data_IF_614354209854
#
_entry.id   IF_614354209854
#
_cell.length_a   1.000
_cell.length_b   1.000
_cell.length_c   1.000
_cell.angle_alpha   90.00
_cell.angle_beta   90.00
_cell.angle_gamma   90.00
#
_symmetry.space_group_name_H-M   'P 1'
#
loop_
_entity.id
_entity.type
_entity.pdbx_description
1 polymer ?
#
# COMPACT_ATOMS: atom_id res chain seq x y z
N UNK A 1 -31.98 14.86 -17.04
CA UNK A 1 -30.89 13.25 -17.08
C UNK A 1 -29.70 13.76 -16.61
N UNK A 2 -29.03 15.13 -17.00
CA UNK A 2 -27.63 14.79 -16.34
C UNK A 2 -27.29 15.12 -14.78
N UNK A 3 -28.28 15.79 -13.84
CA UNK A 3 -28.48 15.51 -12.70
C UNK A 3 -28.97 13.61 -11.82
N UNK A 4 -28.99 13.00 -12.40
CA UNK A 4 -29.09 11.68 -12.45
C UNK A 4 -27.95 10.56 -12.28
N UNK A 5 -27.41 11.00 -13.71
CA UNK A 5 -25.75 10.49 -13.73
C UNK A 5 -25.44 10.14 -12.56
N UNK A 6 -25.26 11.62 -11.54
CA UNK A 6 -24.20 12.40 -10.39
C UNK A 6 -24.37 11.20 -9.76
N UNK A 7 -25.35 10.79 -9.37
CA UNK A 7 -25.69 10.08 -8.17
C UNK A 7 -25.05 8.31 -7.99
N UNK A 8 -24.84 8.21 -9.38
CA UNK A 8 -24.13 6.41 -9.35
C UNK A 8 -22.66 6.31 -9.30
N UNK A 9 -22.02 7.51 -9.31
CA UNK A 9 -20.87 7.81 -9.20
C UNK A 9 -19.99 8.02 -7.90
N UNK A 10 -20.49 8.63 -7.00
CA UNK A 10 -21.05 8.55 -5.67
C UNK A 10 -20.88 7.39 -4.72
N UNK A 11 -21.99 6.45 -4.89
CA UNK A 11 -21.80 5.08 -4.57
C UNK A 11 -20.73 4.51 -4.55
N UNK A 12 -20.10 4.02 -5.88
CA UNK A 12 -18.97 3.49 -6.03
C UNK A 12 -17.94 4.04 -5.46
N UNK A 13 -17.53 5.05 -5.42
CA UNK A 13 -16.04 5.32 -4.76
C UNK A 13 -16.33 5.54 -3.29
N UNK A 14 -16.96 5.88 -2.80
CA UNK A 14 -17.39 5.91 -1.51
C UNK A 14 -17.48 4.86 -0.58
N UNK A 15 -17.72 3.58 -1.26
CA UNK A 15 -18.23 1.94 -0.57
C UNK A 15 -17.19 1.04 -1.54
N UNK A 16 -16.44 1.43 -2.21
CA UNK A 16 -14.95 0.08 -2.51
C UNK A 16 -14.29 0.54 -1.28
N UNK A 17 -14.24 1.37 -0.80
CA UNK A 17 -13.25 1.35 0.44
C UNK A 17 -14.43 1.35 1.75
N UNK A 18 -15.44 1.27 1.53
CA UNK A 18 -16.22 0.39 3.09
C UNK A 18 -17.13 -0.48 2.61
N UNK A 19 -16.09 -1.62 2.16
CA UNK A 19 -17.39 -2.76 2.16
C UNK A 19 -17.14 -3.57 3.71
N UNK A 20 -17.29 -2.72 4.63
CA UNK A 20 -17.63 -3.70 6.01
C UNK A 20 -19.06 -3.46 6.30
N UNK A 21 -19.63 -2.52 5.97
CA UNK A 21 -21.17 -1.54 6.52
C UNK A 21 -22.65 -2.27 5.01
N UNK A 22 -22.08 -2.07 4.09
CA UNK A 22 -23.46 -1.73 3.24
C UNK A 22 -23.44 -3.25 2.41
N UNK A 23 -25.09 -4.14 2.53
CA UNK A 23 -25.00 -5.20 1.62
C UNK A 23 -25.33 -5.44 0.14
N UNK A 24 -24.75 -6.10 -0.11
CA UNK A 24 -24.18 -6.02 -1.51
C UNK A 24 -25.63 -6.22 -2.58
N UNK A 25 -26.18 -7.21 -2.32
CA UNK A 25 -27.99 -6.58 -2.64
C UNK A 25 -28.67 -5.71 -2.73
N UNK A 26 -28.50 -4.97 -2.04
CA UNK A 26 -29.11 -3.21 -1.75
C UNK A 26 -28.98 -2.57 -2.48
N UNK A 27 -28.01 -2.53 -3.34
CA UNK A 27 -27.08 -1.63 -4.22
C UNK A 27 -27.30 -1.82 -5.82
N UNK A 28 -27.46 -3.16 -6.06
CA UNK A 28 -27.36 -3.48 -6.80
C UNK A 28 -29.45 -3.39 -7.96
N UNK A 29 -30.01 -3.73 -6.68
CA UNK A 29 -31.32 -3.11 -6.90
C UNK A 29 -31.80 -1.47 -7.37
N UNK A 30 -30.73 -0.84 -6.62
CA UNK A 30 -30.79 0.86 -6.47
C UNK A 30 -30.37 1.12 -8.32
N UNK A 31 -29.31 0.33 -8.54
CA UNK A 31 -28.27 1.15 -9.97
C UNK A 31 -29.52 0.52 -11.01
N UNK A 32 -29.82 -0.60 -10.97
CA UNK A 32 -31.36 -1.20 -11.91
C UNK A 32 -32.73 -0.45 -11.95
N UNK A 33 -33.21 0.17 -10.89
CA UNK A 33 -34.03 1.08 -10.99
C UNK A 33 -33.17 2.55 -11.80
N UNK A 34 -32.03 3.06 -11.98
CA UNK A 34 -31.30 4.36 -12.28
C UNK A 34 -31.16 3.71 -13.32
N UNK A 35 -30.72 2.71 -13.82
CA UNK A 35 -29.92 2.23 -15.44
C UNK A 35 -30.83 0.70 -15.55
N UNK A 36 -32.17 0.99 -15.97
CA UNK A 36 -32.88 -0.87 -16.67
C UNK A 36 -31.97 -1.21 -17.44
N UNK A 37 -31.69 -0.85 -18.52
CA UNK A 37 -30.75 -1.10 -19.74
C UNK A 37 -29.59 -1.63 -19.33
N UNK A 38 -29.14 -1.70 -18.12
CA UNK A 38 -27.94 -2.46 -18.17
C UNK A 38 -28.18 -3.44 -17.21
N UNK A 39 -29.81 -4.33 -17.20
CA UNK A 39 -29.89 -5.62 -16.62
C UNK A 39 -30.31 -6.23 -18.24
N UNK A 40 -29.10 -6.82 -18.73
CA UNK A 40 -28.92 -7.21 -20.20
C UNK A 40 -29.69 -8.49 -20.24
N UNK A 41 -29.59 -9.34 -19.62
CA UNK A 41 -30.55 -10.40 -19.69
C UNK A 41 -32.29 -10.63 -18.98
N UNK A 42 -32.49 -9.24 -18.58
CA UNK A 42 -33.99 -8.56 -18.43
C UNK A 42 -34.36 -9.64 -17.17
N UNK A 43 -33.66 -10.45 -16.05
CA UNK A 43 -34.20 -11.02 -15.02
C UNK A 43 -34.36 -10.37 -14.03
N UNK A 44 -34.76 -9.06 -13.63
CA UNK A 44 -35.00 -8.11 -12.60
C UNK A 44 -33.82 -8.09 -11.81
N UNK A 45 -32.53 -8.18 -12.11
CA UNK A 45 -31.58 -8.06 -11.20
C UNK A 45 -30.25 -7.74 -11.65
N UNK A 46 -29.48 -6.65 -11.58
CA UNK A 46 -28.15 -6.03 -12.01
C UNK A 46 -27.50 -7.53 -11.32
N UNK A 47 -27.03 -7.81 -11.93
CA UNK A 47 -25.29 -8.53 -11.71
C UNK A 47 -23.74 -7.90 -11.68
N UNK A 48 -23.07 -8.07 -11.12
CA UNK A 48 -21.58 -7.63 -11.25
C UNK A 48 -20.53 -7.60 -12.61
N UNK A 49 -21.34 -8.78 -13.09
CA UNK A 49 -20.53 -8.83 -14.24
C UNK A 49 -21.56 -8.16 -15.24
N UNK A 50 -22.95 -7.57 -15.29
CA UNK A 50 -23.58 -7.14 -16.09
C UNK A 50 -23.11 -5.25 -15.97
N UNK A 51 -23.31 -5.02 -14.53
CA UNK A 51 -22.48 -4.05 -14.29
C UNK A 51 -21.02 -3.03 -14.73
N UNK A 52 -19.88 -4.40 -14.72
CA UNK A 52 -18.94 -4.45 -15.60
C UNK A 52 -19.09 -4.07 -16.65
N UNK A 53 -19.86 -4.69 -17.72
CA UNK A 53 -20.28 -4.52 -19.18
C UNK A 53 -21.18 -3.34 -19.92
N UNK A 54 -21.56 -2.99 -18.62
CA UNK A 54 -22.06 -1.86 -18.75
C UNK A 54 -21.34 -0.74 -18.68
N UNK A 55 -20.21 -0.31 -17.78
CA UNK A 55 -19.18 0.35 -17.89
C UNK A 55 -17.81 0.55 -18.87
N UNK A 56 -18.03 -0.84 -19.46
CA UNK A 56 -17.12 -0.97 -20.56
C UNK A 56 -18.03 -0.38 -21.87
N UNK A 57 -19.03 -0.52 -22.03
CA UNK A 57 -19.83 0.01 -23.07
C UNK A 57 -20.19 1.29 -23.12
N UNK A 58 -20.09 1.67 -22.24
CA UNK A 58 -20.19 3.08 -22.00
C UNK A 58 -18.81 4.21 -21.56
N UNK A 59 -17.99 4.58 -22.57
CA UNK A 59 -16.47 5.24 -21.79
C UNK A 59 -17.21 6.52 -21.78
N UNK A 60 -18.16 7.05 -22.13
CA UNK A 60 -18.63 8.74 -21.93
C UNK A 60 -18.53 8.33 -19.78
N UNK A 61 -19.07 7.29 -19.45
CA UNK A 61 -19.16 7.09 -17.72
C UNK A 61 -17.40 7.50 -17.21
N UNK A 62 -16.48 6.77 -18.07
CA UNK A 62 -15.21 7.00 -17.44
C UNK A 62 -14.54 8.49 -17.53
N UNK A 63 -14.91 9.23 -18.39
CA UNK A 63 -14.71 10.48 -19.08
C UNK A 63 -15.24 11.23 -17.65
N UNK A 64 -16.36 10.96 -17.37
CA UNK A 64 -17.23 11.78 -16.43
C UNK A 64 -16.73 11.70 -15.07
N UNK A 65 -15.98 10.04 -14.86
CA UNK A 65 -15.61 9.70 -13.26
C UNK A 65 -13.79 10.31 -13.37
N UNK A 66 -13.54 10.70 -14.55
CA UNK A 66 -12.01 11.01 -14.32
C UNK A 66 -12.48 12.90 -13.88
N UNK A 67 -13.55 13.90 -14.89
CA UNK A 67 -13.72 15.06 -14.76
C UNK A 67 -14.15 15.77 -13.32
N UNK A 68 -15.35 14.49 -12.91
CA UNK A 68 -15.80 14.95 -11.55
C UNK A 68 -15.86 14.63 -9.93
N UNK A 69 -14.38 14.01 -9.70
CA UNK A 69 -13.08 13.39 -8.60
C UNK A 69 -13.14 14.87 -8.27
N UNK A 70 -13.79 16.43 -8.32
CA UNK A 70 -13.32 17.46 -7.67
C UNK A 70 -13.67 17.51 -6.27
N UNK A 71 -12.05 18.48 -5.67
CA UNK A 71 -12.02 19.20 -4.67
C UNK A 71 -11.15 18.95 -3.82
N UNK A 72 -10.06 18.34 -3.96
CA UNK A 72 -8.67 18.94 -3.66
C UNK A 72 -8.08 19.91 -4.61
N UNK A 73 -7.60 20.96 -4.47
CA UNK A 73 -6.42 21.55 -5.06
C UNK A 73 -5.60 20.51 -5.16
N UNK A 74 -4.80 19.70 -5.66
CA UNK A 74 -4.02 18.72 -6.17
C UNK A 74 -3.13 19.92 -6.24
N UNK A 75 -2.27 20.14 -5.05
CA UNK A 75 -0.92 21.24 -5.21
C UNK A 75 0.20 20.38 -6.22
N UNK A 76 0.22 21.01 -7.56
CA UNK A 76 1.50 20.81 -8.06
C UNK A 76 2.69 21.00 -7.23
N UNK A 77 2.61 21.41 -6.45
CA UNK A 77 3.65 21.42 -4.82
C UNK A 77 3.67 20.24 -4.39
N UNK A 78 5.20 19.69 -4.02
CA UNK A 78 4.68 18.62 -2.68
C UNK A 78 4.71 19.29 -1.64
N UNK A 79 4.09 18.07 -0.91
CA UNK A 79 3.19 18.04 0.36
C UNK A 79 4.47 18.97 1.35
N UNK A 80 3.50 19.74 1.81
CA UNK A 80 4.22 21.15 3.11
C UNK A 80 5.30 19.69 3.99
N UNK A 81 6.29 20.47 4.08
CA UNK A 81 6.70 19.88 5.49
C UNK A 81 6.39 20.13 6.70
N UNK A 82 6.24 19.21 7.55
CA UNK A 82 5.37 19.47 9.24
C UNK A 82 6.80 20.10 9.82
N UNK A 83 6.60 21.43 10.74
CA UNK A 83 7.41 21.74 11.41
C UNK A 83 8.10 21.25 12.45
N UNK A 84 9.21 21.34 12.70
CA UNK A 84 10.42 20.46 13.84
C UNK A 84 9.32 20.27 15.48
N UNK A 85 9.04 19.33 16.04
CA UNK A 85 8.75 18.89 17.04
C UNK A 85 9.03 20.49 18.18
N UNK A 86 8.45 21.20 18.73
CA UNK A 86 9.35 21.63 19.84
C UNK A 86 9.76 20.81 20.85
N UNK A 87 10.87 21.64 21.02
CA UNK A 87 11.81 21.07 22.20
C UNK A 87 12.85 19.92 21.40
N UNK A 88 13.20 19.60 20.58
CA UNK A 88 13.80 18.69 19.95
C UNK A 88 14.46 19.30 18.79
N UNK A 89 15.17 18.89 18.62
CA UNK A 89 16.32 19.61 16.94
C UNK A 89 15.17 18.47 15.80
N UNK A 90 15.24 19.66 14.90
CA UNK A 90 14.80 19.24 13.54
C UNK A 90 15.21 17.65 13.39
N UNK A 91 14.20 16.41 13.10
CA UNK A 91 14.56 15.43 12.62
C UNK A 91 14.87 15.07 11.39
N UNK A 92 14.79 13.44 10.39
CA UNK A 92 15.00 13.80 8.79
C UNK A 92 13.14 14.35 8.80
N UNK A 93 13.18 14.54 7.08
CA UNK A 93 11.91 14.55 6.49
C UNK A 93 11.80 13.92 5.89
N UNK A 94 10.93 12.95 6.24
CA UNK A 94 10.18 11.44 6.13
C UNK A 94 9.03 11.64 4.45
N UNK A 95 9.03 10.79 3.55
CA UNK A 95 8.37 10.46 2.74
C UNK A 95 7.81 8.86 3.08
N UNK A 96 6.87 8.70 2.95
CA UNK A 96 6.30 7.75 3.01
C UNK A 96 5.17 6.79 1.91
N UNK A 97 5.83 6.24 0.90
CA UNK A 97 5.24 5.56 -0.55
C UNK A 97 4.71 4.12 -0.24
N UNK A 98 3.78 3.71 0.10
CA UNK A 98 3.36 2.28 0.68
C UNK A 98 2.08 1.31 -0.14
N UNK A 99 1.73 0.49 0.05
CA UNK A 99 0.71 0.00 0.16
C UNK A 99 -0.05 -0.58 1.36
N UNK A 100 -1.26 -0.53 1.12
CA UNK A 100 -1.92 -1.09 2.26
C UNK A 100 -1.56 -1.73 3.95
N UNK A 101 -0.55 -2.72 3.09
CA UNK A 101 -0.06 -3.50 4.35
C UNK A 101 1.39 -2.34 5.03
N UNK A 102 1.98 -1.70 4.42
CA UNK A 102 2.66 -0.29 5.22
C UNK A 102 2.32 0.58 5.30
N UNK A 103 1.55 1.76 4.65
CA UNK A 103 1.04 2.73 5.60
C UNK A 103 1.00 3.11 6.35
N UNK A 104 0.21 2.44 7.46
CA UNK A 104 0.60 2.60 8.52
C UNK A 104 1.28 3.23 9.42
N UNK A 105 2.92 2.46 8.84
CA UNK A 105 3.88 3.60 9.17
C UNK A 105 4.24 4.95 9.04
N UNK A 106 3.31 5.70 7.92
CA UNK A 106 2.80 7.02 7.95
C UNK A 106 2.57 7.86 8.95
N UNK A 107 1.51 6.91 9.77
CA UNK A 107 0.69 7.28 10.75
C UNK A 107 1.36 6.93 12.32
N UNK A 108 2.09 6.02 12.47
CA UNK A 108 2.52 5.42 13.57
C UNK A 108 3.91 6.34 13.90
N UNK A 109 4.90 6.63 12.87
CA UNK A 109 6.38 7.31 13.01
C UNK A 109 6.09 8.63 13.71
N UNK A 110 5.38 9.20 13.65
CA UNK A 110 5.56 10.96 14.59
C UNK A 110 5.25 10.83 15.95
N UNK A 111 4.18 9.84 16.06
CA UNK A 111 4.10 9.67 17.61
C UNK A 111 5.16 8.94 18.66
N UNK A 112 5.67 7.85 17.13
CA UNK A 112 6.78 6.90 17.68
C UNK A 112 8.11 8.18 18.07
N UNK A 113 7.86 8.44 17.29
CA UNK A 113 8.97 9.58 17.52
C UNK A 113 9.39 10.25 18.56
N UNK A 114 8.10 11.21 18.79
CA UNK A 114 7.98 12.31 19.60
C UNK A 114 8.03 11.31 21.21
N UNK A 115 7.51 10.08 21.34
CA UNK A 115 8.07 9.25 22.40
C UNK A 115 9.33 8.87 22.55
N UNK A 116 9.70 8.72 21.46
CA UNK A 116 11.08 8.33 21.80
C UNK A 116 11.91 9.57 21.79
N UNK A 117 11.41 10.66 22.24
CA UNK A 117 12.80 12.39 22.05
C UNK A 117 13.24 12.10 20.83
N UNK A 118 13.11 11.71 19.81
CA UNK A 118 13.45 11.78 18.28
C UNK A 118 12.66 13.12 17.50
N UNK A 119 13.83 13.96 17.11
CA UNK A 119 12.65 15.02 16.13
C UNK A 119 12.45 14.15 14.76
N UNK A 120 11.31 14.73 14.20
CA UNK A 120 10.90 14.11 12.96
C UNK A 120 9.83 15.10 12.33
N UNK A 121 9.81 15.12 10.69
CA UNK A 121 9.21 16.02 9.91
C UNK A 121 8.35 15.25 8.94
N UNK A 122 7.43 15.36 8.70
CA UNK A 122 6.59 14.46 7.82
C UNK A 122 6.79 15.61 6.34
N UNK A 123 7.45 14.93 5.65
CA UNK A 123 7.56 14.79 4.14
C UNK A 123 6.32 14.52 2.93
N UNK A 124 5.79 13.86 3.38
CA UNK A 124 4.07 13.74 3.00
C UNK A 124 4.14 12.26 2.73
N UNK A 125 2.90 11.59 1.91
CA UNK A 125 2.76 10.49 1.97
C UNK A 125 2.28 10.05 0.37
N UNK A 126 1.95 8.23 -0.10
CA UNK A 126 1.89 8.39 -1.37
C UNK A 126 1.52 6.53 -0.90
N UNK A 127 0.06 6.63 -0.98
CA UNK A 127 -0.90 5.33 -0.97
C UNK A 127 -1.53 4.87 -1.99
N UNK A 128 -1.01 3.38 -2.74
CA UNK A 128 -2.03 3.05 -3.59
C UNK A 128 -2.13 1.30 -2.96
N UNK A 129 -3.45 0.66 -3.13
CA UNK A 129 -3.57 -0.37 -2.59
C UNK A 129 -2.97 -1.76 -3.81
N UNK A 130 -2.71 -2.54 -2.45
CA UNK A 130 -2.02 -4.18 -3.21
C UNK A 130 -1.12 -3.55 -4.52
N UNK A 131 -0.20 -2.66 -4.31
CA UNK A 131 0.57 -2.05 -5.54
C UNK A 131 1.94 -2.32 -5.15
N UNK A 132 2.12 -2.78 -6.16
CA UNK A 132 4.48 -2.65 -5.99
C UNK A 132 4.58 -1.47 -6.06
N UNK A 133 5.88 -1.27 -6.17
CA UNK A 133 6.59 0.35 -6.34
C UNK A 133 6.50 0.89 -7.47
N UNK A 134 6.87 0.03 -8.81
CA UNK A 134 6.77 0.60 -9.87
C UNK A 134 5.08 1.08 -10.24
N UNK A 135 4.13 0.58 -9.77
CA UNK A 135 3.04 1.09 -9.95
C UNK A 135 2.60 2.55 -9.31
N UNK A 136 3.67 2.59 -8.41
CA UNK A 136 3.39 4.40 -7.46
C UNK A 136 4.49 5.22 -8.37
N UNK A 137 5.38 4.39 -8.66
CA UNK A 137 6.54 5.13 -10.36
C UNK A 137 5.49 5.60 -11.20
N UNK A 138 4.67 4.84 -11.60
CA UNK A 138 3.96 4.73 -13.14
C UNK A 138 2.35 6.00 -12.82
N UNK A 139 2.48 6.50 -11.35
CA UNK A 139 1.62 7.49 -10.93
C UNK A 139 1.39 8.41 -12.12
N UNK A 140 0.52 9.16 -12.73
CA UNK A 140 1.24 10.72 -13.82
C UNK A 140 1.55 11.32 -12.77
N UNK A 141 3.04 11.87 -13.58
CA UNK A 141 3.68 12.93 -12.79
C UNK A 141 3.41 14.23 -11.74
N UNK A 142 2.16 14.66 -12.67
CA UNK A 142 0.98 15.72 -12.08
C UNK A 142 0.27 15.16 -10.87
N UNK A 143 0.64 13.94 -10.60
CA UNK A 143 -0.64 13.09 -9.09
C UNK A 143 0.51 12.98 -8.71
N UNK A 144 1.49 12.60 -9.14
CA UNK A 144 3.06 11.31 -8.05
C UNK A 144 3.82 12.48 -6.84
N UNK A 145 2.74 12.37 -5.95
CA UNK A 145 3.51 13.31 -4.99
C UNK A 145 4.56 12.84 -4.26
N UNK A 146 5.07 11.58 -4.27
CA UNK A 146 6.77 11.18 -4.60
C UNK A 146 7.58 11.94 -5.32
N UNK A 147 7.26 11.84 -6.16
CA UNK A 147 8.04 12.47 -7.20
C UNK A 147 8.50 13.68 -7.03
N UNK A 148 7.20 14.71 -6.79
CA UNK A 148 7.23 16.27 -6.49
C UNK A 148 8.32 16.28 -5.32
N UNK A 149 8.00 15.34 -4.37
CA UNK A 149 8.83 16.00 -2.93
C UNK A 149 10.11 15.78 -3.28
N UNK A 150 10.69 14.59 -4.16
CA UNK A 150 11.77 14.07 -4.16
C UNK A 150 12.62 15.16 -4.99
N UNK A 151 11.92 15.91 -6.28
CA UNK A 151 12.24 16.83 -7.32
C UNK A 151 12.54 18.19 -6.56
N UNK A 152 11.97 18.39 -5.22
CA UNK A 152 11.98 19.24 -4.35
C UNK A 152 13.34 19.18 -3.66
N UNK A 153 13.95 18.10 -3.35
CA UNK A 153 14.92 17.71 -2.34
C UNK A 153 14.39 17.94 -0.83
N UNK A 154 13.12 17.77 -0.42
CA UNK A 154 12.27 17.90 0.44
C UNK A 154 12.67 16.51 1.29
N UNK A 155 13.11 15.58 0.64
CA UNK A 155 13.03 14.18 1.36
C UNK A 155 14.27 13.68 2.40
N UNK A 156 14.82 13.58 2.96
CA UNK A 156 15.89 12.91 3.37
C UNK A 156 16.03 11.39 3.93
N UNK A 157 14.22 11.07 4.15
CA UNK A 157 14.10 9.54 4.27
C UNK A 157 13.19 9.14 3.30
N UNK A 158 13.20 8.08 2.44
CA UNK A 158 12.13 7.65 1.46
C UNK A 158 11.62 6.03 2.10
N UNK A 159 10.37 5.72 2.37
CA UNK A 159 10.61 4.73 2.42
C UNK A 159 9.61 3.99 1.52
N UNK A 160 9.85 2.53 1.41
CA UNK A 160 9.11 1.70 0.14
C UNK A 160 8.52 0.65 0.25
N UNK A 161 7.58 0.22 -0.41
CA UNK A 161 6.83 -1.42 0.40
C UNK A 161 6.66 -2.35 -0.92
N UNK A 162 7.24 -2.50 -1.32
CA UNK A 162 7.43 -4.04 -1.77
C UNK A 162 6.80 -5.16 -1.54
N UNK A 163 5.86 -5.85 -2.33
CA UNK A 163 5.22 -7.01 -1.78
C UNK A 163 5.08 -7.83 -2.52
N UNK A 164 5.11 -8.11 -3.86
CA UNK A 164 4.74 -9.23 -4.77
C UNK A 164 5.62 -9.74 -5.55
N UNK A 165 6.57 -8.78 -6.47
CA UNK A 165 7.85 -9.42 -7.48
C UNK A 165 8.26 -8.64 -6.96
N UNK A 166 9.88 -8.85 -7.54
CA UNK A 166 10.85 -8.51 -7.47
C UNK A 166 11.52 -9.15 -8.37
N UNK A 167 12.73 -8.69 -9.05
CA UNK A 167 13.26 -6.95 -8.43
C UNK A 167 11.87 -6.05 -8.42
N UNK A 168 11.54 -4.98 -8.37
CA UNK A 168 11.09 -3.86 -8.47
C UNK A 168 11.35 -2.52 -8.71
N UNK A 169 11.47 -2.19 -10.53
CA UNK A 169 11.99 -1.05 -10.70
C UNK A 169 11.79 0.31 -10.09
N UNK A 170 10.62 0.40 -9.69
CA UNK A 170 9.96 1.46 -8.84
C UNK A 170 11.60 1.72 -7.94
N UNK A 171 11.89 0.90 -7.33
CA UNK A 171 12.64 1.40 -6.06
C UNK A 171 14.42 2.01 -6.67
N UNK A 172 14.37 1.70 -7.63
CA UNK A 172 15.56 1.61 -8.62
C UNK A 172 15.07 3.57 -8.71
N UNK A 173 14.19 3.69 -9.76
CA UNK A 173 13.26 4.56 -10.56
C UNK A 173 13.70 6.05 -9.31
N UNK A 174 12.75 5.25 -8.11
CA UNK A 174 12.91 6.67 -7.19
C UNK A 174 13.71 7.00 -6.18
N UNK A 175 14.79 6.22 -5.97
CA UNK A 175 16.35 6.24 -5.78
C UNK A 175 17.24 7.12 -6.51
N UNK A 176 17.50 6.70 -7.53
CA UNK A 176 17.90 7.46 -8.57
C UNK A 176 17.67 9.17 -8.50
N UNK A 177 16.31 9.14 -8.82
CA UNK A 177 15.70 10.67 -9.16
C UNK A 177 15.72 11.53 -7.92
N UNK A 178 16.00 10.86 -6.45
CA UNK A 178 16.02 11.41 -5.22
C UNK A 178 17.41 11.98 -4.73
N UNK A 179 18.13 10.87 -5.48
CA UNK A 179 19.33 11.35 -4.89
C UNK A 179 19.82 12.67 -5.89
N UNK A 180 18.93 12.72 -7.23
CA UNK A 180 19.52 14.18 -7.97
C UNK A 180 19.60 15.31 -7.14
N UNK A 181 18.80 15.23 -6.14
CA UNK A 181 18.54 16.37 -5.28
C UNK A 181 18.79 16.02 -3.95
N UNK A 182 19.18 14.95 -3.56
CA UNK A 182 19.87 15.07 -2.18
C UNK A 182 20.38 13.74 -2.69
N UNK A 183 22.25 14.24 -2.47
CA UNK A 183 22.86 12.87 -2.58
C UNK A 183 23.35 11.82 -1.13
N UNK A 184 22.46 12.39 0.23
CA UNK A 184 22.47 11.73 1.28
C UNK A 184 21.34 11.20 1.84
N UNK A 185 20.66 11.18 0.36
CA UNK A 185 18.71 10.78 0.54
C UNK A 185 19.24 8.89 1.30
N UNK A 186 18.63 8.47 2.26
CA UNK A 186 18.32 7.21 2.51
C UNK A 186 17.39 6.97 2.07
N UNK A 187 17.29 5.49 1.50
CA UNK A 187 15.95 4.90 1.17
C UNK A 187 15.81 3.64 2.13
N UNK A 188 14.71 3.24 2.66
CA UNK A 188 14.32 2.31 3.51
C UNK A 188 13.20 1.52 2.82
N UNK A 189 13.34 0.26 1.88
CA UNK A 189 12.56 -0.63 1.96
C UNK A 189 12.24 -1.44 2.41
N UNK A 190 10.53 -1.43 3.17
CA UNK A 190 9.94 -2.58 3.89
C UNK A 190 9.99 -3.95 3.33
N UNK A 191 10.72 -4.86 3.14
CA UNK A 191 10.65 -5.82 2.67
C UNK A 191 9.45 -6.76 3.89
N UNK A 192 8.30 -6.94 2.79
CA UNK A 192 6.93 -7.22 3.25
C UNK A 192 6.94 -8.97 3.71
N UNK A 193 5.72 -9.27 4.27
CA UNK A 193 5.93 -10.73 4.39
C UNK A 193 5.16 -11.67 3.64
N UNK A 194 5.66 -12.89 3.62
CA UNK A 194 4.63 -13.94 2.28
C UNK A 194 3.16 -13.34 2.60
N UNK A 195 2.30 -13.14 1.57
CA UNK A 195 0.85 -13.32 2.04
C UNK A 195 0.02 -14.94 1.62
N UNK A 196 -0.95 -14.61 2.89
CA UNK A 196 -1.19 -16.38 2.66
C UNK A 196 -0.56 -16.96 3.47
N UNK A 197 0.87 -17.03 4.58
CA UNK A 197 1.63 -17.76 4.80
C UNK A 197 2.53 -18.22 3.71
N UNK A 198 2.86 -17.76 2.17
CA UNK A 198 3.02 -18.49 1.38
C UNK A 198 2.35 -19.30 0.72
N UNK A 199 1.10 -20.01 0.89
CA UNK A 199 0.35 -20.76 0.39
C UNK A 199 -0.45 -20.16 -0.79
N UNK A 200 -0.28 -20.94 -2.23
CA UNK A 200 -1.08 -21.24 -3.22
C UNK A 200 -2.83 -21.53 -3.08
N UNK A 201 -2.93 -21.99 -1.82
CA UNK A 201 -4.40 -22.35 -1.99
C UNK A 201 -5.47 -21.68 -1.48
N UNK A 202 -6.56 -21.48 -2.78
CA UNK A 202 -7.31 -20.78 -3.02
C UNK A 202 -8.55 -21.08 -1.31
N UNK A 203 -8.51 -22.05 -0.72
CA UNK A 203 -9.29 -22.65 0.54
C UNK A 203 -8.34 -21.68 1.45
N UNK A 204 -7.35 -21.21 1.34
CA UNK A 204 -6.37 -20.57 2.79
C UNK A 204 -7.42 -19.52 3.15
N UNK A 205 -7.83 -19.47 4.51
CA UNK A 205 -8.47 -19.10 5.77
C UNK A 205 -7.83 -18.83 6.94
N UNK A 206 -8.13 -17.24 7.33
CA UNK A 206 -7.05 -16.79 8.28
C UNK A 206 -7.19 -18.15 9.58
N UNK A 207 -8.25 -18.53 9.62
CA UNK A 207 -8.15 -19.90 10.68
C UNK A 207 -6.93 -20.72 10.30
N UNK A 208 -6.81 -21.11 8.93
CA UNK A 208 -5.80 -22.08 8.61
C UNK A 208 -4.26 -21.72 9.37
N UNK A 209 -3.98 -20.73 9.61
CA UNK A 209 -2.82 -19.84 10.15
C UNK A 209 -2.47 -20.98 11.71
N UNK A 210 -4.22 -21.09 12.28
CA UNK A 210 -3.57 -21.84 13.51
C UNK A 210 -2.83 -23.00 13.58
N UNK A 211 -3.05 -23.87 12.11
CA UNK A 211 -2.76 -25.07 11.78
C UNK A 211 -0.91 -24.97 11.58
N UNK A 212 -0.46 -23.79 11.52
CA UNK A 212 1.14 -23.81 11.98
C UNK A 212 1.97 -24.53 12.65
N UNK A 213 2.69 -25.28 12.06
CA UNK A 213 3.98 -25.93 13.04
C UNK A 213 5.45 -24.94 13.13
N UNK A 214 6.19 -25.59 14.22
CA UNK A 214 7.33 -24.95 13.82
C UNK A 214 8.45 -25.26 12.83
N UNK A 215 7.97 -26.16 12.41
CA UNK A 215 8.42 -27.13 10.96
C UNK A 215 7.79 -25.93 9.78
N UNK A 216 6.72 -25.57 9.67
CA UNK A 216 5.73 -25.66 8.78
C UNK A 216 6.30 -23.70 8.73
N UNK A 217 6.62 -23.10 9.90
CA UNK A 217 7.35 -21.58 9.84
C UNK A 217 8.06 -21.94 9.53
N UNK A 218 8.94 -22.51 9.68
CA UNK A 218 10.90 -22.77 9.50
C UNK A 218 10.60 -22.50 7.89
N UNK A 219 10.02 -23.85 7.15
CA UNK A 219 9.65 -23.94 6.21
C UNK A 219 9.33 -22.53 4.80
N UNK A 220 8.78 -21.89 5.48
CA UNK A 220 8.15 -20.79 5.06
C UNK A 220 9.22 -19.45 4.76
N UNK A 221 9.63 -19.55 6.28
CA UNK A 221 10.92 -18.61 6.29
C UNK A 221 12.07 -18.92 5.52
N UNK A 222 12.34 -20.03 5.37
CA UNK A 222 13.79 -20.43 4.62
C UNK A 222 13.43 -20.22 3.04
N UNK A 223 11.73 -20.36 2.55
CA UNK A 223 11.38 -20.12 1.16
C UNK A 223 11.62 -18.75 1.01
N UNK A 224 10.92 -18.24 1.66
CA UNK A 224 10.67 -16.50 1.86
C UNK A 224 12.41 -16.00 1.48
N UNK A 225 13.41 -16.70 2.28
CA UNK A 225 14.64 -15.93 2.28
C UNK A 225 15.15 -16.47 1.27
N UNK A 226 15.08 -17.21 0.78
CA UNK A 226 16.20 -17.88 -0.45
C UNK A 226 15.73 -17.94 -1.68
N UNK A 227 14.53 -16.91 -1.53
CA UNK A 227 13.77 -16.39 -3.09
C UNK A 227 13.60 -15.03 -2.89
N UNK A 228 12.64 -14.35 -2.60
CA UNK A 228 12.16 -12.68 -2.66
C UNK A 228 13.13 -12.11 -1.49
N UNK A 229 13.36 -12.50 -0.44
CA UNK A 229 14.72 -11.53 0.06
C UNK A 229 16.05 -11.44 -0.78
N UNK A 230 16.22 -12.67 -1.00
CA UNK A 230 17.41 -12.70 -1.62
C UNK A 230 17.21 -11.80 -3.25
N UNK A 231 16.38 -12.10 -3.54
CA UNK A 231 16.08 -11.06 -4.73
C UNK A 231 16.15 -9.50 -4.76
N UNK A 232 15.86 -9.09 -3.40
CA UNK A 232 15.65 -7.58 -2.69
C UNK A 232 17.01 -7.29 -2.29
N UNK A 233 17.91 -8.50 -1.68
CA UNK A 233 18.92 -8.39 -1.19
C UNK A 233 20.02 -7.58 -2.43
N UNK A 234 19.78 -8.36 -3.59
CA UNK A 234 20.52 -8.50 -5.00
C UNK A 234 20.51 -6.84 -5.53
N UNK A 235 18.81 -6.77 -5.27
CA UNK A 235 18.40 -5.39 -6.31
C UNK A 235 19.65 -4.20 -5.38
N UNK A 236 19.32 -4.14 -3.99
CA UNK A 236 19.51 -3.07 -3.39
C UNK A 236 21.15 -2.95 -3.15
N UNK A 237 22.29 -4.24 -3.19
CA UNK A 237 23.57 -4.17 -2.99
C UNK A 237 24.21 -3.27 -4.87
N UNK A 238 22.86 -4.34 -5.75
CA UNK A 238 23.32 -3.95 -6.84
C UNK A 238 23.44 -2.07 -7.20
N UNK A 239 22.36 -1.66 -6.65
CA UNK A 239 21.84 -0.19 -6.32
C UNK A 239 22.80 0.75 -5.87
N UNK A 240 23.29 0.06 -4.32
CA UNK A 240 24.36 0.94 -3.75
C UNK A 240 25.33 0.80 -4.61
N UNK A 241 25.78 -0.24 -5.30
CA UNK A 241 26.98 0.06 -5.92
C UNK A 241 27.14 0.83 -7.18
N UNK A 242 25.74 0.61 -7.69
CA UNK A 242 25.99 1.98 -8.96
C UNK A 242 25.63 3.13 -8.27
N UNK A 243 25.66 3.33 -7.14
CA UNK A 243 25.46 5.22 -6.49
C UNK A 243 26.84 5.01 -5.79
N UNK A 244 26.96 4.57 -5.72
CA UNK A 244 28.78 4.94 -5.03
C UNK A 244 28.77 4.45 -3.25
N UNK A 245 27.73 4.60 -2.70
CA UNK A 245 27.49 4.54 -1.44
C UNK A 245 26.75 3.85 -1.46
N UNK A 246 26.00 3.61 0.07
CA UNK A 246 24.43 2.83 1.08
C UNK A 246 23.87 3.60 0.98
N UNK A 247 23.12 4.28 0.14
CA UNK A 247 21.90 4.82 -0.10
C UNK A 247 20.66 3.97 0.40
N UNK A 248 20.50 3.08 0.01
CA UNK A 248 19.10 2.00 0.40
C UNK A 248 19.29 0.91 1.24
N UNK A 249 18.61 0.99 2.02
CA UNK A 249 18.54 -0.31 3.28
C UNK A 249 17.48 -1.03 3.50
N UNK A 250 17.78 -2.37 3.67
CA UNK A 250 16.59 -3.12 4.06
C UNK A 250 15.77 -3.23 5.10
N UNK A 251 14.57 -3.03 5.96
CA UNK A 251 13.86 -2.81 6.83
C UNK A 251 13.24 -4.46 7.18
N UNK A 252 13.59 -5.41 7.71
CA UNK A 252 13.24 -6.84 8.01
C UNK A 252 12.08 -7.03 8.19
N UNK A 253 11.05 -6.09 7.66
CA UNK A 253 9.39 -6.45 8.44
C UNK A 253 9.08 -8.21 8.41
N UNK A 254 8.91 -8.51 7.66
CA UNK A 254 8.68 -9.92 7.24
C UNK A 254 9.67 -10.61 8.14
N UNK A 255 10.69 -10.55 8.71
CA UNK A 255 11.23 -11.23 9.89
C UNK A 255 10.56 -10.77 11.46
N UNK A 256 10.30 -9.69 11.45
CA UNK A 256 9.83 -9.08 12.67
C UNK A 256 8.14 -10.29 12.72
N UNK A 257 7.21 -9.99 11.66
CA UNK A 257 6.32 -11.18 11.35
C UNK A 257 6.35 -12.50 11.46
N UNK A 258 7.30 -12.72 10.97
CA UNK A 258 7.91 -14.08 11.20
C UNK A 258 8.17 -14.65 13.11
N UNK A 259 9.05 -13.58 13.54
CA UNK A 259 9.22 -13.85 14.61
C UNK A 259 8.00 -13.85 15.74
N UNK A 260 7.02 -12.80 15.47
CA UNK A 260 5.80 -12.73 16.46
C UNK A 260 5.16 -14.08 16.03
N UNK A 261 4.86 -14.35 15.07
CA UNK A 261 4.28 -15.73 14.31
C UNK A 261 5.18 -16.69 15.38
N UNK A 262 6.15 -17.07 15.35
CA UNK A 262 6.91 -18.17 16.45
C UNK A 262 6.69 -17.65 17.70
N UNK A 263 6.74 -16.45 18.45
CA UNK A 263 5.91 -16.13 19.59
C UNK A 263 4.57 -16.80 19.88
N UNK A 264 3.88 -16.91 18.69
CA UNK A 264 2.20 -17.01 19.19
C UNK A 264 2.06 -18.62 19.32
N UNK A 265 2.89 -18.92 18.28
CA UNK A 265 2.97 -20.84 18.23
C UNK A 265 3.84 -21.28 19.55
N UNK A 266 4.96 -20.34 20.44
CA UNK A 266 5.15 -20.48 21.74
C UNK A 266 4.62 -20.72 22.74
N UNK A 267 3.38 -19.66 22.80
CA UNK A 267 2.60 -19.12 23.81
C UNK A 267 3.78 -18.16 24.64
N UNK A 268 4.40 -17.37 23.79
CA UNK A 268 5.17 -16.15 24.63
C UNK A 268 4.87 -15.00 24.19
N UNK A 269 4.08 -14.97 23.65
CA UNK A 269 3.24 -13.68 23.11
C UNK A 269 2.45 -13.02 24.14
N UNK A 270 2.48 -12.16 24.41
CA UNK A 270 1.92 -11.52 25.86
C UNK A 270 0.07 -11.04 25.36
N UNK A 271 -0.92 -11.71 25.47
CA UNK A 271 -2.29 -11.44 25.36
C UNK A 271 -2.74 -12.07 23.80
N UNK A 272 -1.97 -12.52 23.45
CA UNK A 272 -2.24 -13.37 22.33
C UNK A 272 -2.11 -14.99 22.35
N UNK A 273 -2.91 -15.84 21.72
CA UNK A 273 -3.17 -17.21 22.25
C UNK A 273 -3.33 -17.86 20.87
N UNK A 274 -3.81 -17.21 19.60
CA UNK A 274 -3.97 -17.99 18.33
C UNK A 274 -3.23 -16.78 16.90
N UNK A 275 -2.52 -18.08 15.69
CA UNK A 275 -1.87 -16.85 14.82
C UNK A 275 -3.46 -16.30 14.30
N UNK A 276 -4.73 -16.83 14.32
CA UNK A 276 -5.74 -15.92 13.82
C UNK A 276 -6.53 -14.80 14.24
N UNK A 277 -6.22 -14.32 15.76
CA UNK A 277 -6.43 -13.77 16.24
C UNK A 277 -5.43 -12.23 15.82
N UNK A 278 -4.97 -12.33 15.44
CA UNK A 278 -3.81 -11.23 15.36
C UNK A 278 -3.97 -10.90 13.55
N UNK A 279 -3.02 -12.32 12.75
CA UNK A 279 -2.91 -12.26 11.61
C UNK A 279 -4.63 -12.44 10.62
N UNK A 280 -5.09 -11.26 10.46
CA UNK A 280 -6.51 -11.50 10.01
C UNK A 280 -6.28 -10.80 8.30
N UNK A 281 -5.46 -10.65 7.93
CA UNK A 281 -5.16 -10.31 6.24
C UNK A 281 -5.77 -11.10 5.47
N UNK A 282 -7.00 -11.13 5.07
CA UNK A 282 -8.10 -12.34 4.16
C UNK A 282 -7.78 -12.33 2.95
N UNK A 283 -6.42 -11.97 2.56
CA UNK A 283 -5.98 -11.85 1.08
C UNK A 283 -7.13 -12.37 0.03
#
# INVERSE_FOLDING_TARGET
MKTAIVFLVLLFSTHLVSAQKADPAKWLDRALKLFPDSDADKDGKLSLAEALKYVEAHPELEELLAKKGGGARVPNAAPPITPATPGLPPGPRIFVCAHSFMIYTAKFLPPLATAAGIGYQDAGQQMLGGSQVIQHWNVPDEKNRAKAALREGKVDVLTLSPHMLLPDAGIDNFTKLGLEKNPNLRVLVQASWPGRDGSSDPSFTNQSRNEATAESLKQMHDLYHSTWVKALEDQVTKLNASSGHDCVRIVPVGDAVMALRQHVLNGTAPGIKKQADLFRDSL
#
